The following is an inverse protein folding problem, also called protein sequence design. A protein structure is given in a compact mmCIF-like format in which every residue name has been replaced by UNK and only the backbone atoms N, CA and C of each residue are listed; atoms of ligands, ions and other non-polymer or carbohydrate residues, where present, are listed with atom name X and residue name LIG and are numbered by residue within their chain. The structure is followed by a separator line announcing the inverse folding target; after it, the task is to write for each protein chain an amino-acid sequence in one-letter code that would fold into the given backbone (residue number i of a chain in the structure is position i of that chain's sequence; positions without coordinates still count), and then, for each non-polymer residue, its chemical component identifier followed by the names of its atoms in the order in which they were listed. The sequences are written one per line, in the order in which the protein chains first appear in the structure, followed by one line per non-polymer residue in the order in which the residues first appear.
data_IF_703639550665
#
_entry.id   IF_703639550665
#
_cell.length_a   1.000
_cell.length_b   1.000
_cell.length_c   1.000
_cell.angle_alpha   90.00
_cell.angle_beta   90.00
_cell.angle_gamma   90.00
#
_symmetry.space_group_name_H-M   'P 1'
#
loop_
_entity.id
_entity.type
_entity.pdbx_description
1 polymer ?
#
# COMPACT_ATOMS: atom_id res chain seq x y z
N UNK A 1 10.77 -17.04 3.19
CA UNK A 1 9.42 -16.79 4.24
C UNK A 1 9.41 -14.88 3.51
N UNK A 2 8.34 -14.70 2.79
CA UNK A 2 8.13 -13.38 2.57
C UNK A 2 6.94 -12.42 3.91
N UNK A 3 6.82 -11.40 2.90
CA UNK A 3 5.62 -10.46 3.60
C UNK A 3 4.68 -10.43 2.66
N UNK A 4 3.37 -10.58 3.55
CA UNK A 4 2.25 -10.21 2.45
C UNK A 4 1.70 -8.53 3.43
N UNK A 5 1.37 -8.00 2.37
CA UNK A 5 0.53 -6.96 2.43
C UNK A 5 -0.95 -6.81 2.33
N UNK A 6 -1.47 -6.89 3.28
CA UNK A 6 -3.45 -7.00 3.40
C UNK A 6 -3.68 -5.38 2.78
N UNK A 7 -4.74 -4.69 2.46
CA UNK A 7 -5.27 -4.05 2.02
C UNK A 7 -6.26 -3.99 1.33
N UNK A 8 -7.34 -2.98 1.51
CA UNK A 8 -8.74 -3.11 0.48
C UNK A 8 -9.34 -1.57 -0.52
N UNK A 9 -10.06 -2.10 -1.07
CA UNK A 9 -10.54 -0.37 -1.43
C UNK A 9 -11.99 -0.45 -1.14
N UNK A 10 -12.28 1.04 -0.92
CA UNK A 10 -13.86 1.05 -0.14
C UNK A 10 -14.46 2.25 -1.67
N UNK A 11 -15.70 1.86 -2.13
CA UNK A 11 -16.22 2.91 -3.30
C UNK A 11 -17.00 4.23 -2.22
N UNK A 12 -17.34 4.67 -2.77
CA UNK A 12 -18.39 5.82 -2.18
C UNK A 12 -19.99 5.08 -1.63
N UNK A 13 -20.29 4.11 -2.03
CA UNK A 13 -21.57 3.06 -1.07
C UNK A 13 -21.34 2.22 -0.51
N UNK A 14 -19.43 2.24 0.13
CA UNK A 14 -18.92 1.53 1.11
C UNK A 14 -18.63 -0.08 0.46
N UNK A 15 -19.19 -0.49 -0.60
CA UNK A 15 -18.67 -2.19 -0.92
C UNK A 15 -16.95 -1.76 -1.50
N UNK A 16 -16.87 -2.90 -0.19
CA UNK A 16 -15.00 -2.62 -0.46
C UNK A 16 -14.46 -4.42 -1.23
N UNK A 17 -13.58 -3.90 -2.05
CA UNK A 17 -12.91 -4.82 -2.63
C UNK A 17 -11.04 -5.39 -1.52
N UNK A 18 -11.07 -6.06 -1.45
CA UNK A 18 -10.29 -6.86 -0.94
C UNK A 18 -8.83 -7.42 -1.62
N UNK A 19 -7.63 -7.19 -1.07
CA UNK A 19 -6.32 -7.69 -1.85
C UNK A 19 -5.23 -8.29 -1.17
N UNK A 20 -3.75 -8.31 -1.46
CA UNK A 20 -2.86 -8.59 -0.65
C UNK A 20 -1.65 -8.19 -2.35
N UNK A 21 -0.54 -7.92 -1.87
CA UNK A 21 0.41 -8.14 -2.25
C UNK A 21 1.64 -9.25 -1.59
N UNK A 22 2.22 -9.84 -2.12
CA UNK A 22 3.83 -10.70 -1.68
C UNK A 22 4.89 -9.58 -2.17
N UNK A 23 6.14 -9.44 -0.96
CA UNK A 23 6.78 -8.66 -1.16
C UNK A 23 7.99 -9.45 -0.58
N UNK A 24 9.29 -9.86 -1.36
CA UNK A 24 10.62 -10.26 -0.68
C UNK A 24 11.05 -9.30 0.59
N UNK A 25 11.46 -9.71 2.08
CA UNK A 25 11.73 -9.05 2.74
C UNK A 25 13.79 -8.33 2.62
N UNK A 26 13.49 -6.93 2.63
CA UNK A 26 14.98 -6.35 2.50
C UNK A 26 15.72 -7.08 3.41
N UNK A 27 17.08 -6.71 3.49
CA UNK A 27 18.33 -7.46 4.52
C UNK A 27 17.35 -6.64 6.15
N UNK A 28 17.65 -7.45 7.09
CA UNK A 28 17.17 -7.08 8.60
C UNK A 28 15.90 -6.72 8.59
N UNK A 29 14.66 -6.52 7.32
CA UNK A 29 13.50 -6.07 7.68
C UNK A 29 12.52 -6.97 8.60
N UNK A 30 12.05 -6.40 9.29
CA UNK A 30 10.42 -7.33 10.36
C UNK A 30 9.41 -6.28 9.48
N UNK A 31 8.05 -6.97 10.23
CA UNK A 31 6.70 -7.03 10.11
C UNK A 31 6.88 -5.30 10.71
N UNK A 32 7.22 -5.37 11.67
CA UNK A 32 7.10 -3.99 12.59
C UNK A 32 8.03 -2.88 11.91
N UNK A 33 9.31 -2.90 10.94
CA UNK A 33 10.36 -2.41 10.77
C UNK A 33 9.08 -1.41 9.08
N UNK A 34 8.21 -3.00 8.41
CA UNK A 34 7.47 -2.13 7.45
C UNK A 34 6.61 -1.49 7.99
N UNK A 35 5.55 -1.84 8.66
CA UNK A 35 4.30 -1.18 9.35
C UNK A 35 4.95 0.59 9.72
N UNK A 36 6.10 0.45 9.88
CA UNK A 36 6.53 1.90 10.41
C UNK A 36 7.29 2.83 9.22
N UNK A 37 7.56 2.41 8.20
CA UNK A 37 7.51 2.49 6.98
C UNK A 37 6.25 3.07 6.09
N UNK A 38 5.07 1.92 5.70
CA UNK A 38 3.79 2.44 5.36
C UNK A 38 3.37 2.96 6.12
N UNK A 39 3.10 3.34 7.19
CA UNK A 39 2.64 4.32 7.93
C UNK A 39 3.17 5.82 7.71
N UNK A 40 4.16 6.06 7.12
CA UNK A 40 4.58 7.68 6.32
C UNK A 40 3.92 7.89 5.14
N UNK A 41 3.61 6.51 4.72
CA UNK A 41 2.49 6.86 3.06
C UNK A 41 1.27 6.77 3.73
N UNK A 42 0.78 6.80 5.17
CA UNK A 42 -0.61 6.88 5.73
C UNK A 42 -0.85 8.31 5.40
N UNK A 43 -2.33 8.44 4.65
CA UNK A 43 -3.23 9.56 5.01
C UNK A 43 -4.33 9.69 6.13
N UNK A 44 -4.01 10.25 7.12
CA UNK A 44 -5.12 10.36 8.26
C UNK A 44 -4.70 9.28 8.44
N UNK A 45 -3.49 8.60 9.22
CA UNK A 45 -3.49 7.22 9.91
C UNK A 45 -4.20 5.59 9.12
N UNK A 46 -4.43 6.45 7.90
CA UNK A 46 -5.43 4.89 7.63
C UNK A 46 -5.43 4.53 6.30
N UNK A 47 -5.60 5.75 5.29
CA UNK A 47 -5.34 5.15 3.99
C UNK A 47 -3.87 5.59 2.57
N UNK A 48 -3.71 5.34 1.81
CA UNK A 48 -2.70 5.37 0.78
C UNK A 48 -3.10 5.00 -0.23
N UNK A 49 -2.11 5.59 -1.52
CA UNK A 49 -2.62 5.62 -2.83
C UNK A 49 -1.17 4.75 -3.41
N UNK A 50 -2.01 3.42 -3.55
CA UNK A 50 -0.98 2.11 -4.35
C UNK A 50 -0.02 2.24 -5.03
N UNK A 51 0.19 3.27 -6.28
CA UNK A 51 0.73 4.07 -7.18
C UNK A 51 1.79 4.09 -6.45
N UNK A 52 1.82 4.97 -4.95
CA UNK A 52 2.85 5.39 -4.77
C UNK A 52 3.41 4.24 -3.93
N UNK A 53 3.25 3.37 -3.55
CA UNK A 53 4.18 2.00 -3.59
C UNK A 53 4.49 1.05 -4.50
N UNK A 54 3.53 1.44 -5.93
CA UNK A 54 4.30 0.66 -6.81
C UNK A 54 3.70 -0.94 -6.58
N UNK A 55 2.09 -0.87 -6.17
CA UNK A 55 1.45 -2.04 -5.83
C UNK A 55 -0.17 -2.01 -6.67
N UNK A 56 -0.69 -2.75 -6.55
CA UNK A 56 -2.05 -3.06 -7.61
C UNK A 56 -3.05 -2.19 -7.36
N UNK A 57 -3.77 -1.28 -7.64
CA UNK A 57 -5.18 -0.75 -7.47
C UNK A 57 -6.29 -1.82 -7.47
N UNK A 58 -6.90 -1.89 -6.38
CA UNK A 58 -8.20 -2.62 -6.75
C UNK A 58 -9.41 -2.36 -7.20
N UNK A 59 -9.61 -0.57 -7.71
CA UNK A 59 -10.39 -0.12 -8.22
C UNK A 59 -11.22 -1.13 -9.59
N UNK A 60 -12.36 -1.72 -8.96
CA UNK A 60 -13.20 -2.30 -10.52
C UNK A 60 -13.75 -1.36 -10.98
N UNK A 61 -13.39 -1.05 -12.13
CA UNK A 61 -14.56 0.16 -13.62
C UNK A 61 -15.89 -0.07 -13.33
N UNK A 62 -16.85 1.06 -13.58
CA UNK A 62 -15.83 2.43 -13.87
C UNK A 62 -15.71 3.23 -12.81
N UNK A 63 -14.32 3.44 -13.08
CA UNK A 63 -14.04 4.73 -12.34
C UNK A 63 -14.65 6.62 -12.51
N UNK A 64 -15.18 7.09 -11.76
CA UNK A 64 -15.62 8.42 -11.24
C UNK A 64 -15.00 9.31 -11.24
N UNK A 65 -13.76 9.76 -11.32
CA UNK A 65 -12.78 10.90 -10.88
C UNK A 65 -13.88 11.99 -10.05
N UNK A 66 -14.79 12.39 -9.27
CA UNK A 66 -15.45 13.02 -9.00
C UNK A 66 -15.84 12.25 -7.48
N UNK A 67 -16.22 10.66 -7.63
CA UNK A 67 -16.44 10.12 -6.36
C UNK A 67 -15.59 8.61 -5.91
N UNK A 68 -14.39 8.72 -6.99
CA UNK A 68 -13.73 7.56 -6.76
C UNK A 68 -11.91 8.26 -6.44
N UNK A 69 -11.91 7.97 -5.47
CA UNK A 69 -10.44 8.58 -4.88
C UNK A 69 -9.44 7.68 -5.00
N UNK A 70 -8.67 7.41 -5.53
CA UNK A 70 -7.40 6.05 -5.54
C UNK A 70 -7.08 5.48 -4.32
N UNK A 71 -7.69 5.74 -2.98
CA UNK A 71 -7.35 5.61 -1.96
C UNK A 71 -7.59 4.43 -1.38
N UNK A 72 -6.44 3.47 -0.96
CA UNK A 72 -6.95 2.21 -0.54
C UNK A 72 -6.16 2.11 1.23
N UNK A 73 -7.21 1.24 2.15
CA UNK A 73 -7.38 1.01 3.76
C UNK A 73 -6.27 0.30 3.47
N UNK A 74 -4.63 0.72 4.87
CA UNK A 74 -4.00 -0.44 5.21
C UNK A 74 -4.99 -1.41 6.50
N UNK A 75 -4.54 -2.64 5.87
CA UNK A 75 -5.26 -3.45 7.18
C UNK A 75 -4.09 -3.57 7.85
N UNK A 76 -3.06 -5.04 7.69
CA UNK A 76 -2.28 -5.60 8.13
C UNK A 76 -1.22 -6.25 7.12
N UNK A 77 -0.15 -6.61 7.79
CA UNK A 77 1.28 -7.64 7.52
C UNK A 77 0.99 -9.08 8.04
N UNK A 78 1.17 -9.78 7.46
CA UNK A 78 1.69 -10.72 7.82
C UNK A 78 3.24 -11.95 7.08
N UNK A 79 3.29 -12.37 7.94
CA UNK A 79 4.53 -13.62 7.04
C UNK A 79 3.85 -14.54 6.50
N UNK A 80 4.39 -14.42 5.26
CA UNK A 80 3.91 -16.20 3.83
C UNK A 80 5.11 -16.51 3.94
N UNK A 81 5.02 -18.11 3.04
CA UNK A 81 5.79 -18.64 2.14
C UNK A 81 5.05 -18.41 0.85
N UNK A 82 4.71 -17.80 0.41
CA UNK A 82 4.06 -17.28 -0.95
C UNK A 82 5.10 -16.59 -1.62
N UNK A 83 5.18 -16.90 -3.32
CA UNK A 83 6.11 -16.06 -3.70
C UNK A 83 6.44 -14.57 -3.81
N UNK A 84 7.23 -13.49 -3.91
CA UNK A 84 7.30 -12.25 -4.47
C UNK A 84 6.78 -11.81 -5.50
N UNK A 85 5.77 -11.11 -5.57
CA UNK A 85 4.66 -10.51 -6.58
C UNK A 85 5.80 -8.99 -7.62
N UNK A 86 6.18 -8.03 -6.50
CA UNK A 86 6.31 -6.94 -6.12
C UNK A 86 7.77 -6.59 -6.34
N UNK A 87 8.42 -6.09 -7.49
CA UNK A 87 9.56 -6.23 -7.89
C UNK A 87 9.90 -3.81 -7.19
N UNK A 88 10.80 -4.04 -6.30
CA UNK A 88 11.31 -2.59 -6.27
C UNK A 88 10.41 -1.88 -4.97
N UNK A 89 9.46 -2.43 -4.28
CA UNK A 89 8.60 -2.35 -3.39
C UNK A 89 9.54 -1.12 -2.29
N UNK A 90 10.63 -2.05 -1.80
CA UNK A 90 11.25 -1.34 -0.78
C UNK A 90 11.52 -0.14 -0.89
N UNK A 91 12.09 0.06 -2.20
CA UNK A 91 12.93 1.37 -2.50
C UNK A 91 11.74 2.36 -2.43
N UNK A 92 10.75 2.00 -2.82
CA UNK A 92 9.56 3.12 -2.99
C UNK A 92 9.12 2.92 -1.63
N UNK A 93 9.07 2.46 -0.94
CA UNK A 93 8.48 2.94 0.70
C UNK A 93 9.71 3.47 1.87
N UNK A 94 10.99 2.95 1.19
CA UNK A 94 11.83 3.75 2.36
C UNK A 94 12.22 5.32 1.60
N UNK A 95 12.17 5.20 0.25
CA UNK A 95 12.76 6.84 -0.33
C UNK A 95 11.74 7.68 -0.15
N UNK A 96 10.19 7.58 0.53
CA UNK A 96 9.56 8.60 0.47
C UNK A 96 9.14 8.81 2.62
N UNK A 97 10.75 9.03 2.37
CA UNK A 97 11.09 10.54 3.55
C UNK A 97 11.01 11.78 2.73
N UNK A 98 10.85 11.32 1.17
CA UNK A 98 11.16 12.67 0.33
C UNK A 98 10.65 13.14 -0.60
N UNK A 99 9.02 13.46 -1.07
CA UNK A 99 8.59 13.81 -1.71
C UNK A 99 7.77 15.54 -1.06
N UNK A 100 9.19 16.46 -1.35
CA UNK A 100 8.51 18.24 -1.08
C UNK A 100 7.01 18.22 -1.59
N UNK A 101 5.91 17.98 -0.96
CA UNK A 101 4.64 18.24 -1.60
C UNK A 101 4.85 19.61 -1.78
N UNK A 102 4.78 20.00 -2.97
CA UNK A 102 4.96 21.95 -3.53
C UNK A 102 4.24 22.83 -3.00
N UNK A 103 3.65 22.89 -1.77
CA UNK A 103 2.66 24.17 -1.10
C UNK A 103 3.42 24.92 -0.59
N UNK A 104 4.66 25.35 -1.00
CA UNK A 104 5.11 26.99 -0.28
C UNK A 104 4.10 27.63 0.45
#
# INVERSE_FOLDING_TARGET
MNIRFNYLYRDAANYKQFGSVVVHPSEDSTLEKLDLYLKKHLIQEEFFVPSNLGIPNLQASPYDPFLDLEWHQYEYLEWTDDESEVVGFWKRVVEKGGVKTGWS
#
